data_IF_744884187145
#
_entry.id   IF_744884187145
#
_cell.length_a   1.000
_cell.length_b   1.000
_cell.length_c   1.000
_cell.angle_alpha   90.00
_cell.angle_beta   90.00
_cell.angle_gamma   90.00
#
_symmetry.space_group_name_H-M   'P 1'
#
loop_
_entity.id
_entity.type
_entity.pdbx_description
1 polymer ?
#
# COMPACT_ATOMS: atom_id res chain seq x y z
N UNK A 1 23.77 11.64 6.75
CA UNK A 1 24.44 11.06 5.73
C UNK A 1 23.64 11.22 4.11
N UNK A 2 24.44 11.78 3.50
CA UNK A 2 23.63 12.54 2.11
C UNK A 2 23.80 11.25 0.81
N UNK A 3 24.54 9.76 1.40
CA UNK A 3 24.77 9.14 0.34
C UNK A 3 24.71 7.76 0.49
N UNK A 4 24.61 6.71 -0.44
CA UNK A 4 24.55 5.35 -0.06
C UNK A 4 22.99 4.93 0.49
N UNK A 5 23.16 3.26 0.41
CA UNK A 5 21.72 2.74 0.40
C UNK A 5 21.12 2.73 2.07
N UNK A 6 20.05 3.62 2.74
CA UNK A 6 19.55 3.69 4.08
C UNK A 6 19.19 2.24 4.58
N UNK A 7 18.95 1.10 3.62
CA UNK A 7 18.62 -0.06 4.35
C UNK A 7 20.06 -1.12 3.99
N UNK A 8 20.35 -1.77 5.02
CA UNK A 8 21.67 -2.42 4.20
C UNK A 8 21.31 -3.61 4.85
N UNK A 9 22.19 -5.05 3.86
CA UNK A 9 21.97 -6.54 4.40
C UNK A 9 23.57 -6.24 5.98
N UNK A 10 23.38 -7.54 6.63
CA UNK A 10 24.83 -7.63 7.60
C UNK A 10 25.54 -7.33 7.09
N UNK A 11 26.05 -7.35 6.00
CA UNK A 11 27.05 -7.50 5.06
C UNK A 11 27.76 -5.93 4.75
N UNK A 12 26.72 -4.96 5.22
CA UNK A 12 27.37 -3.43 4.82
C UNK A 12 26.93 -3.39 3.20
N UNK A 13 26.63 -4.06 2.36
CA UNK A 13 25.71 -3.79 1.04
C UNK A 13 23.91 -2.97 1.33
N UNK A 14 23.83 -2.90 -0.03
CA UNK A 14 22.43 -2.96 -0.43
C UNK A 14 21.26 -4.06 0.15
N UNK A 15 20.40 -3.76 0.42
CA UNK A 15 19.65 -4.60 1.09
C UNK A 15 18.57 -4.93 0.25
N UNK A 16 18.28 -6.28 0.17
CA UNK A 16 17.24 -6.94 -1.19
C UNK A 16 15.82 -6.96 -0.28
N UNK A 17 14.72 -6.54 -1.39
CA UNK A 17 13.67 -6.33 -0.83
C UNK A 17 12.96 -7.24 -1.00
N UNK A 18 13.57 -9.07 -1.38
CA UNK A 18 13.38 -10.22 -0.71
C UNK A 18 13.65 -10.78 0.42
N UNK A 19 14.44 -9.99 1.19
CA UNK A 19 15.10 -10.50 2.25
C UNK A 19 14.09 -9.68 3.43
N UNK A 20 13.45 -8.30 2.68
CA UNK A 20 12.50 -7.97 3.80
C UNK A 20 10.96 -8.94 3.98
N UNK A 21 10.52 -9.38 2.52
CA UNK A 21 9.81 -10.43 2.36
C UNK A 21 9.40 -11.48 3.45
N UNK A 22 10.75 -12.08 3.02
CA UNK A 22 11.25 -13.74 3.81
C UNK A 22 11.32 -13.13 5.05
N UNK A 23 11.70 -12.56 5.60
CA UNK A 23 11.62 -12.05 7.40
C UNK A 23 10.39 -11.27 7.56
N UNK A 24 9.66 -10.87 7.16
CA UNK A 24 7.88 -10.85 7.17
C UNK A 24 7.36 -11.89 7.70
N UNK A 25 7.65 -12.80 6.29
CA UNK A 25 6.95 -13.96 6.20
C UNK A 25 7.04 -14.97 7.52
N UNK A 26 8.42 -15.08 8.04
CA UNK A 26 8.91 -16.06 8.76
C UNK A 26 8.47 -15.16 10.51
N UNK A 27 8.66 -14.09 10.65
CA UNK A 27 7.69 -13.38 12.01
C UNK A 27 6.11 -13.61 11.97
N UNK A 28 5.39 -13.74 10.19
CA UNK A 28 4.25 -13.40 10.65
C UNK A 28 3.83 -15.24 11.08
N UNK A 29 4.64 -16.11 10.67
CA UNK A 29 4.74 -17.57 11.29
C UNK A 29 4.53 -17.81 12.22
N UNK A 30 5.84 -17.42 13.07
CA UNK A 30 6.20 -17.56 14.31
C UNK A 30 5.23 -17.12 15.10
N UNK A 31 4.50 -15.63 14.44
CA UNK A 31 2.84 -15.41 15.28
C UNK A 31 1.48 -16.18 14.83
N UNK A 32 1.42 -16.76 14.17
CA UNK A 32 0.56 -17.72 13.77
C UNK A 32 -0.44 -17.08 12.76
N UNK A 33 -0.27 -15.79 12.49
CA UNK A 33 -0.89 -15.39 11.36
C UNK A 33 -0.95 -15.82 10.11
N UNK A 34 -2.53 -15.63 9.36
CA UNK A 34 -3.08 -16.11 8.08
C UNK A 34 -1.79 -16.15 7.27
N UNK A 35 -1.65 -16.75 6.25
CA UNK A 35 -0.64 -17.32 4.83
C UNK A 35 -1.00 -15.64 4.11
N UNK A 36 -2.07 -15.94 3.94
CA UNK A 36 -2.60 -14.08 2.99
C UNK A 36 -2.02 -13.14 3.59
N UNK A 37 -1.85 -12.97 4.78
CA UNK A 37 -0.94 -12.11 5.75
C UNK A 37 0.37 -11.73 4.69
N UNK A 38 0.82 -10.78 3.63
CA UNK A 38 1.99 -10.82 3.40
C UNK A 38 2.15 -9.14 3.11
N UNK A 39 3.24 -8.73 2.88
CA UNK A 39 4.10 -7.37 3.28
C UNK A 39 4.06 -6.16 1.90
N UNK A 40 3.04 -6.62 1.10
CA UNK A 40 2.06 -6.01 -0.21
C UNK A 40 0.64 -5.41 0.34
N UNK A 41 -0.09 -6.01 1.38
CA UNK A 41 -1.09 -5.51 1.72
C UNK A 41 -0.66 -4.21 2.57
N UNK A 42 0.56 -4.04 2.79
CA UNK A 42 0.56 -2.93 3.92
C UNK A 42 0.40 -1.62 2.89
N UNK A 43 1.02 -1.86 1.56
CA UNK A 43 0.90 -1.14 0.51
C UNK A 43 -0.53 -0.49 -0.23
N UNK A 44 -0.94 -1.69 -0.21
CA UNK A 44 -2.82 -2.00 -0.61
C UNK A 44 -3.31 -1.20 0.42
N UNK A 45 -3.35 -1.07 1.56
CA UNK A 45 -3.62 -0.58 2.87
C UNK A 45 -3.84 0.81 3.05
N UNK A 46 -2.19 1.34 2.54
CA UNK A 46 -1.71 2.81 2.15
C UNK A 46 -2.58 2.95 1.20
N UNK A 47 -2.75 2.45 0.05
CA UNK A 47 -3.55 3.04 -1.34
C UNK A 47 -4.89 3.26 -0.96
N UNK A 48 -5.47 2.10 -0.42
CA UNK A 48 -6.86 2.43 0.08
C UNK A 48 -7.44 3.45 0.43
N UNK A 49 -6.59 3.34 2.37
CA UNK A 49 -6.41 4.99 2.84
C UNK A 49 -6.56 6.35 2.31
N UNK A 50 -5.61 6.32 1.65
CA UNK A 50 -5.84 7.78 0.68
C UNK A 50 -6.80 7.94 -0.17
N UNK A 51 -6.64 7.12 -1.07
CA UNK A 51 -7.69 7.15 -2.25
C UNK A 51 -9.08 7.71 -1.55
N UNK A 52 -9.81 6.79 -0.26
CA UNK A 52 -10.79 6.97 0.26
C UNK A 52 -10.46 8.88 1.03
N UNK A 53 -9.28 9.41 1.68
CA UNK A 53 -9.43 10.39 2.46
C UNK A 53 -8.75 11.82 0.98
N UNK A 54 -8.87 11.74 0.71
CA UNK A 54 -7.89 12.54 -0.53
C UNK A 54 -8.29 12.05 -2.03
N UNK A 55 -8.70 11.37 -2.07
CA UNK A 55 -8.58 10.91 -3.80
C UNK A 55 -8.17 10.12 -4.87
N UNK A 56 -8.44 9.53 -5.84
CA UNK A 56 -7.38 8.68 -6.52
C UNK A 56 -6.11 9.00 -6.91
N UNK A 57 -6.28 10.42 -7.30
CA UNK A 57 -4.93 11.08 -7.59
C UNK A 57 -3.94 10.89 -7.02
N UNK A 58 -4.14 11.46 -5.90
CA UNK A 58 -3.26 11.65 -4.48
C UNK A 58 -2.87 10.19 -4.37
N UNK A 59 -3.60 9.22 -4.52
CA UNK A 59 -2.89 7.58 -4.13
C UNK A 59 -2.46 7.47 -5.26
N UNK A 60 -2.51 8.11 -6.40
CA UNK A 60 -1.76 7.33 -7.76
C UNK A 60 -0.42 8.03 -7.53
N UNK A 61 -0.04 9.33 -7.25
CA UNK A 61 0.78 10.47 -7.15
C UNK A 61 2.16 9.24 -5.89
N UNK A 62 0.98 8.82 -4.85
CA UNK A 62 2.15 8.61 -3.48
C UNK A 62 2.64 6.93 -4.15
N UNK A 63 1.77 6.66 -4.67
CA UNK A 63 1.90 5.11 -4.81
C UNK A 63 3.13 4.84 -6.13
N UNK A 64 3.66 6.28 -6.84
CA UNK A 64 4.04 6.31 -8.19
C UNK A 64 3.59 5.46 -9.40
N UNK A 65 2.44 5.24 -9.67
CA UNK A 65 1.82 4.68 -10.16
C UNK A 65 1.88 5.34 -11.63
N UNK A 66 2.43 5.23 -13.00
CA UNK A 66 2.37 6.34 -14.06
C UNK A 66 0.99 6.12 -14.84
N UNK A 67 0.29 4.73 -14.49
CA UNK A 67 -1.20 4.73 -15.11
C UNK A 67 -2.17 4.50 -13.97
N UNK A 68 -3.29 5.45 -14.00
CA UNK A 68 -4.26 5.57 -13.09
C UNK A 68 -4.89 4.46 -12.68
N UNK A 69 -4.76 3.42 -14.09
CA UNK A 69 -6.05 2.34 -14.22
C UNK A 69 -5.16 1.45 -12.89
N UNK A 70 -4.03 1.24 -12.71
CA UNK A 70 -3.16 0.66 -11.70
C UNK A 70 -3.76 1.29 -9.90
N UNK A 71 -4.53 2.17 -10.29
CA UNK A 71 -4.63 2.50 -8.83
C UNK A 71 -6.39 2.62 -8.68
N UNK A 72 -7.09 2.17 -9.66
CA UNK A 72 -8.55 1.72 -9.87
C UNK A 72 -8.89 1.20 -8.87
N UNK A 73 -8.26 0.03 -8.39
CA UNK A 73 -8.15 -0.62 -7.90
C UNK A 73 -8.79 -0.45 -5.94
N UNK A 74 -7.80 0.77 -6.15
CA UNK A 74 -8.71 1.20 -4.87
C UNK A 74 -9.95 2.02 -4.33
N UNK A 75 -10.81 2.54 -5.94
CA UNK A 75 -11.72 3.27 -5.74
C UNK A 75 -12.92 2.29 -5.05
N UNK A 76 -13.30 1.99 -4.10
CA UNK A 76 -14.38 1.37 -3.71
C UNK A 76 -15.60 2.21 -3.42
N UNK A 77 -16.66 2.10 -4.58
CA UNK A 77 -17.48 3.21 -4.44
C UNK A 77 -18.74 2.65 -3.73
N UNK A 78 -18.55 3.34 -2.45
CA UNK A 78 -19.84 2.59 -1.29
C UNK A 78 -21.17 3.15 -2.13
N UNK A 79 -21.84 2.30 -2.11
CA UNK A 79 -23.11 2.76 -2.58
C UNK A 79 -24.16 3.44 -1.26
N UNK A 80 -23.64 3.77 -0.20
CA UNK A 80 -23.97 4.71 0.65
C UNK A 80 -23.28 6.11 0.43
N UNK A 81 -22.07 6.18 0.04
CA UNK A 81 -21.51 7.30 -0.42
C UNK A 81 -22.62 8.11 -1.68
N UNK A 82 -22.71 7.31 -2.59
CA UNK A 82 -23.31 7.72 -3.74
C UNK A 82 -25.13 8.20 -3.59
N UNK A 83 -25.73 7.35 -2.43
CA UNK A 83 -26.52 7.80 -1.98
C UNK A 83 -26.78 9.34 -1.16
N UNK A 84 -25.97 9.42 -0.40
CA UNK A 84 -25.70 10.79 0.31
C UNK A 84 -25.28 12.32 -1.07
N UNK A 85 -24.39 11.44 -2.27
CA UNK A 85 -24.04 12.35 -3.35
C UNK A 85 -25.32 13.18 -3.62
N UNK A 86 -25.89 12.02 -3.92
CA UNK A 86 -27.23 12.06 -4.73
C UNK A 86 -27.89 13.30 -4.08
N UNK A 87 -28.66 13.00 -3.23
CA UNK A 87 -29.23 14.04 -1.91
C UNK A 87 -28.77 15.12 -1.58
N UNK A 88 -27.69 15.91 -1.71
CA UNK A 88 -26.97 16.91 -1.83
C UNK A 88 -26.87 17.44 -2.98
N UNK A 89 -27.90 17.00 -4.07
CA UNK A 89 -28.25 18.06 -5.58
C UNK A 89 -29.24 17.88 -5.57
N UNK A 90 -30.06 17.51 -4.39
CA UNK A 90 -31.76 18.65 -4.55
C UNK A 90 -31.66 20.05 -3.49
#
# INVERSE_FOLDING_TARGET
>A
RTEGPVFRSPSGRAGRVENLSRTYSRLRDLAGLPKNLVLYLARHECGTKICRERGIEYARRLLGHSNISTTQRYMHLDDSELADAQDLIE
#
